data_IF_299266037228
#
_entry.id   IF_299266037228
#
_cell.length_a   1.000
_cell.length_b   1.000
_cell.length_c   1.000
_cell.angle_alpha   90.00
_cell.angle_beta   90.00
_cell.angle_gamma   90.00
#
_symmetry.space_group_name_H-M   'P 1'
#
loop_
_entity.id
_entity.type
_entity.pdbx_description
1 polymer ?
#
# COMPACT_ATOMS: atom_id res chain seq x y z
N UNK A 1 17.62 -33.04 -62.16
CA UNK A 1 19.03 -31.75 -61.84
C UNK A 1 18.23 -30.43 -62.54
N UNK A 2 17.28 -29.44 -61.98
CA UNK A 2 17.66 -28.77 -60.72
C UNK A 2 16.21 -28.63 -60.01
N UNK A 3 15.52 -28.91 -59.40
CA UNK A 3 14.52 -27.69 -58.37
C UNK A 3 14.07 -27.10 -58.34
N UNK A 4 13.36 -26.12 -58.93
CA UNK A 4 13.30 -24.69 -58.97
C UNK A 4 11.86 -24.52 -57.82
N UNK A 5 12.32 -23.68 -56.44
CA UNK A 5 11.12 -23.58 -55.77
C UNK A 5 10.37 -22.33 -55.74
N UNK A 6 9.30 -22.48 -56.16
CA UNK A 6 8.08 -21.27 -56.38
C UNK A 6 7.32 -21.72 -55.31
N UNK A 7 7.23 -21.42 -53.86
CA UNK A 7 6.45 -21.56 -52.83
C UNK A 7 5.15 -20.42 -52.61
N UNK A 8 4.15 -21.10 -53.63
CA UNK A 8 2.73 -19.89 -53.65
C UNK A 8 2.55 -20.03 -51.85
N UNK A 9 2.57 -18.45 -51.63
CA UNK A 9 1.26 -18.22 -50.61
C UNK A 9 0.25 -18.10 -51.00
N UNK A 10 -0.29 -19.35 -50.91
CA UNK A 10 -2.16 -19.44 -51.34
C UNK A 10 -2.97 -18.41 -49.95
N UNK A 11 -3.31 -17.73 -50.14
CA UNK A 11 -4.47 -16.90 -49.42
C UNK A 11 -5.30 -18.00 -49.06
N UNK A 12 -6.20 -17.76 -47.23
CA UNK A 12 -7.54 -17.50 -47.26
C UNK A 12 -8.35 -18.17 -47.19
N UNK A 13 -8.09 -19.40 -45.68
CA UNK A 13 -8.50 -20.41 -45.48
C UNK A 13 -8.81 -19.57 -44.47
N UNK A 14 -9.69 -18.76 -43.72
CA UNK A 14 -10.13 -17.99 -42.45
C UNK A 14 -10.93 -19.07 -41.72
N UNK A 15 -10.02 -20.27 -40.95
CA UNK A 15 -10.37 -20.56 -39.64
C UNK A 15 -11.07 -19.91 -38.49
N UNK A 16 -12.32 -19.62 -38.96
CA UNK A 16 -13.10 -19.07 -37.16
C UNK A 16 -12.69 -19.53 -35.78
N UNK A 17 -11.49 -18.94 -35.38
CA UNK A 17 -11.52 -19.36 -34.22
C UNK A 17 -11.46 -18.09 -33.15
N UNK A 18 -11.62 -17.38 -32.52
CA UNK A 18 -11.02 -15.93 -31.48
C UNK A 18 -10.45 -17.37 -30.53
N UNK A 19 -9.60 -17.56 -30.31
CA UNK A 19 -8.87 -17.93 -29.09
C UNK A 19 -8.88 -17.44 -28.43
N UNK A 20 -10.29 -16.92 -28.07
CA UNK A 20 -9.94 -16.54 -26.17
C UNK A 20 -8.82 -16.66 -25.32
N UNK A 21 -8.09 -15.75 -25.12
CA UNK A 21 -7.16 -16.32 -24.32
C UNK A 21 -7.60 -16.46 -23.14
N UNK A 22 -7.19 -18.07 -22.34
CA UNK A 22 -7.95 -18.61 -21.25
C UNK A 22 -7.54 -17.38 -19.98
N UNK A 23 -8.81 -16.76 -19.56
CA UNK A 23 -8.73 -16.31 -18.20
C UNK A 23 -9.04 -17.08 -16.71
N UNK A 24 -7.83 -16.97 -16.36
CA UNK A 24 -7.70 -17.88 -15.04
C UNK A 24 -8.63 -17.28 -13.82
N UNK A 25 -9.40 -17.67 -13.30
CA UNK A 25 -9.86 -17.06 -12.13
C UNK A 25 -9.01 -16.90 -11.19
N UNK A 26 -9.42 -16.29 -9.99
CA UNK A 26 -8.24 -16.11 -8.77
C UNK A 26 -8.16 -17.28 -8.09
N UNK A 27 -9.03 -18.57 -7.78
CA UNK A 27 -9.12 -19.72 -7.11
C UNK A 27 -7.93 -20.45 -8.16
N UNK A 28 -8.16 -20.40 -9.08
CA UNK A 28 -7.26 -21.50 -10.57
C UNK A 28 -5.91 -20.71 -10.61
N UNK A 29 -5.52 -19.87 -10.36
CA UNK A 29 -4.19 -19.03 -10.02
C UNK A 29 -3.63 -19.42 -8.30
N UNK A 30 -4.26 -19.22 -7.59
CA UNK A 30 -4.26 -19.73 -5.94
C UNK A 30 -3.84 -21.43 -6.19
N UNK A 31 -4.19 -22.31 -6.97
CA UNK A 31 -4.61 -23.28 -6.79
C UNK A 31 -3.56 -24.16 -7.63
N UNK A 32 -2.70 -23.41 -8.91
CA UNK A 32 -1.94 -23.57 -9.69
C UNK A 32 -0.55 -22.88 -9.05
N UNK A 33 -0.53 -22.29 -8.28
CA UNK A 33 0.96 -21.78 -7.45
C UNK A 33 0.44 -22.58 -6.39
N UNK A 34 -0.01 -22.81 -5.75
CA UNK A 34 0.02 -24.16 -4.60
C UNK A 34 0.92 -25.45 -5.29
N UNK A 35 0.26 -25.37 -6.10
CA UNK A 35 0.80 -27.43 -6.81
C UNK A 35 2.01 -26.80 -7.07
N UNK A 36 3.04 -25.54 -7.43
CA UNK A 36 4.31 -25.37 -7.22
C UNK A 36 5.07 -25.63 -6.33
N UNK A 37 4.28 -25.34 -5.33
CA UNK A 37 4.91 -26.00 -3.51
C UNK A 37 4.95 -27.51 -3.74
N UNK A 38 4.15 -28.31 -4.12
CA UNK A 38 3.99 -29.42 -3.93
C UNK A 38 5.43 -30.64 -3.73
N UNK A 39 5.70 -31.07 -3.42
CA UNK A 39 6.87 -31.92 -3.23
C UNK A 39 6.85 -32.94 -4.80
N UNK A 40 8.11 -32.06 -5.65
CA UNK A 40 8.18 -33.10 -6.82
C UNK A 40 7.78 -32.04 -8.00
N UNK A 41 6.84 -30.99 -7.64
CA UNK A 41 6.78 -30.10 -8.37
C UNK A 41 7.94 -29.42 -8.77
N UNK A 42 7.65 -28.27 -10.08
CA UNK A 42 8.84 -27.51 -10.33
C UNK A 42 8.06 -26.34 -10.65
N UNK A 43 7.89 -25.18 -11.42
CA UNK A 43 7.56 -23.83 -11.74
C UNK A 43 7.20 -24.31 -13.36
N UNK A 44 8.62 -24.82 -13.93
CA UNK A 44 8.51 -25.19 -15.22
C UNK A 44 7.83 -26.46 -15.51
N UNK A 45 7.35 -27.37 -14.52
CA UNK A 45 6.21 -28.69 -15.29
C UNK A 45 4.89 -28.54 -15.04
N UNK A 46 4.40 -27.22 -13.99
CA UNK A 46 3.07 -26.51 -13.91
C UNK A 46 3.22 -25.77 -14.47
N UNK A 47 3.48 -24.92 -14.95
CA UNK A 47 3.54 -24.01 -16.23
C UNK A 47 2.96 -25.03 -17.64
N UNK A 48 4.09 -26.45 -17.74
CA UNK A 48 3.50 -26.91 -19.19
C UNK A 48 1.81 -27.63 -18.95
N UNK A 49 2.08 -27.72 -17.64
CA UNK A 49 0.78 -28.80 -17.15
C UNK A 49 -0.72 -27.86 -17.68
N UNK A 50 -0.56 -26.29 -17.12
CA UNK A 50 -1.75 -25.34 -17.29
C UNK A 50 -1.66 -24.55 -18.66
N UNK A 51 -0.63 -24.86 -19.59
CA UNK A 51 -0.16 -23.89 -20.69
C UNK A 51 0.38 -22.48 -20.25
N UNK A 52 0.69 -22.18 -19.09
CA UNK A 52 1.55 -20.63 -18.80
C UNK A 52 2.63 -20.89 -19.04
N UNK A 53 2.69 -19.93 -19.04
CA UNK A 53 4.00 -18.95 -18.83
C UNK A 53 5.04 -18.88 -17.78
N UNK A 54 5.96 -19.68 -17.59
CA UNK A 54 6.69 -19.78 -16.04
C UNK A 54 6.68 -18.21 -15.69
N UNK A 55 7.07 -16.80 -16.52
CA UNK A 55 7.11 -15.51 -15.97
C UNK A 55 5.96 -15.15 -14.96
N UNK A 56 4.55 -15.83 -16.21
CA UNK A 56 3.35 -15.69 -15.05
C UNK A 56 2.88 -16.49 -14.08
N UNK A 57 3.20 -17.53 -13.90
CA UNK A 57 3.59 -18.26 -11.92
C UNK A 57 4.33 -17.38 -11.37
N UNK A 58 5.85 -16.95 -11.52
CA UNK A 58 6.64 -16.60 -10.54
C UNK A 58 6.05 -14.85 -10.50
N UNK A 59 5.45 -14.35 -11.24
CA UNK A 59 4.35 -13.42 -10.59
C UNK A 59 2.91 -13.44 -10.05
N UNK A 60 2.79 -14.51 -9.97
CA UNK A 60 1.42 -14.84 -8.87
C UNK A 60 1.72 -15.25 -7.59
N UNK A 61 2.90 -15.84 -7.96
CA UNK A 61 3.71 -16.21 -6.41
C UNK A 61 4.13 -14.77 -5.41
N UNK A 62 4.92 -13.55 -6.25
CA UNK A 62 5.38 -12.68 -6.00
C UNK A 62 3.57 -12.24 -5.11
N UNK A 63 3.18 -12.15 -6.03
CA UNK A 63 1.48 -11.11 -5.69
C UNK A 63 0.66 -12.03 -4.18
N UNK A 64 1.37 -13.49 -4.67
CA UNK A 64 0.70 -13.66 -2.98
C UNK A 64 1.21 -13.58 -1.94
N UNK A 65 2.72 -13.69 -2.15
CA UNK A 65 3.35 -13.71 -1.19
C UNK A 65 3.27 -12.23 -0.04
N UNK A 66 2.65 -10.98 -1.05
CA UNK A 66 2.32 -9.74 -0.70
C UNK A 66 1.22 -9.86 -0.24
N UNK A 67 0.54 -10.35 -0.30
CA UNK A 67 -1.32 -10.45 0.20
C UNK A 67 -1.86 -10.03 -1.17
N UNK A 68 -1.20 -9.63 -2.13
CA UNK A 68 -2.22 -8.39 -3.29
C UNK A 68 -2.66 -9.52 -4.18
N UNK A 69 -2.67 -11.13 -4.32
CA UNK A 69 -3.25 -12.15 -5.05
C UNK A 69 -4.92 -11.79 -4.92
N UNK A 70 -4.97 -11.65 -3.73
CA UNK A 70 -6.25 -11.98 -3.44
C UNK A 70 -7.27 -10.69 -3.19
N UNK A 71 -6.63 -9.70 -3.02
CA UNK A 71 -6.83 -8.56 -3.01
C UNK A 71 -7.03 -7.78 -4.35
N UNK A 72 -6.90 -7.87 -5.68
CA UNK A 72 -6.37 -8.13 -6.79
C UNK A 72 -7.59 -8.36 -7.42
N UNK A 73 -8.25 -9.36 -6.67
CA UNK A 73 -9.48 -10.48 -6.85
C UNK A 73 -10.75 -9.85 -6.26
N UNK A 74 -11.03 -9.26 -5.08
CA UNK A 74 -12.28 -8.44 -4.47
C UNK A 74 -12.61 -7.26 -5.13
N UNK A 75 -11.90 -6.92 -6.16
CA UNK A 75 -12.42 -5.28 -6.27
C UNK A 75 -11.67 -4.57 -5.36
N UNK A 76 -11.35 -4.78 -3.76
CA UNK A 76 -11.07 -3.81 -3.17
C UNK A 76 -9.80 -2.88 -4.11
N UNK A 77 -9.71 -1.74 -3.15
CA UNK A 77 -8.58 -1.07 -3.37
C UNK A 77 -7.04 -1.29 -2.43
N UNK A 78 -6.25 -2.04 -3.19
CA UNK A 78 -5.49 -2.38 -2.36
C UNK A 78 -4.29 -1.67 -2.35
N UNK A 79 -4.18 -1.33 -1.15
CA UNK A 79 -3.14 -0.41 -0.67
C UNK A 79 -1.72 -1.30 -0.68
N UNK A 80 -0.80 -0.83 -1.35
CA UNK A 80 0.71 -1.98 -1.26
C UNK A 80 1.06 -1.81 0.09
N UNK A 81 1.74 -2.77 0.71
CA UNK A 81 2.38 -3.47 1.52
C UNK A 81 3.25 -2.20 2.07
N UNK A 82 4.24 -1.63 0.92
CA UNK A 82 5.02 -0.22 1.82
C UNK A 82 4.39 1.14 1.81
N UNK A 83 3.14 1.13 1.24
CA UNK A 83 2.69 2.48 1.50
C UNK A 83 1.58 2.27 2.85
N UNK A 84 1.03 1.20 2.91
CA UNK A 84 0.92 0.93 4.97
C UNK A 84 1.76 0.74 5.68
N UNK A 85 3.30 0.61 5.27
CA UNK A 85 4.37 0.97 6.58
C UNK A 85 4.55 2.17 6.89
N UNK A 86 4.73 2.91 5.70
CA UNK A 86 4.83 4.18 5.25
C UNK A 86 3.91 4.93 6.24
N UNK A 87 2.09 4.59 5.98
CA UNK A 87 1.48 5.17 7.04
C UNK A 87 1.46 4.61 8.49
N UNK A 88 1.78 3.54 8.93
CA UNK A 88 1.85 3.29 9.73
C UNK A 88 2.99 4.19 10.92
N UNK A 89 4.15 4.33 9.90
CA UNK A 89 5.29 5.10 10.21
C UNK A 89 4.83 6.30 10.46
N UNK A 90 3.89 7.24 9.57
CA UNK A 90 3.42 8.33 9.78
C UNK A 90 2.82 8.68 11.34
N UNK A 91 1.38 7.73 11.36
CA UNK A 91 0.80 7.83 12.59
C UNK A 91 1.77 7.56 14.04
N UNK A 92 2.43 6.58 14.17
CA UNK A 92 3.63 6.65 15.07
C UNK A 92 4.17 8.01 15.55
N UNK A 93 4.86 8.72 14.18
CA UNK A 93 5.45 9.62 14.02
C UNK A 93 3.99 11.12 14.64
N UNK A 94 2.94 10.55 14.19
CA UNK A 94 1.94 11.79 15.10
C UNK A 94 1.65 11.82 15.76
N UNK A 95 1.21 10.54 16.35
CA UNK A 95 1.23 9.94 18.02
C UNK A 95 2.63 10.67 18.81
N UNK A 96 3.70 10.33 18.52
CA UNK A 96 4.94 11.16 19.02
C UNK A 96 4.91 12.44 19.46
N UNK A 97 4.16 13.14 18.22
CA UNK A 97 4.48 14.48 18.29
C UNK A 97 3.06 15.14 19.29
N UNK A 98 2.01 14.28 19.37
CA UNK A 98 0.48 14.61 19.88
C UNK A 98 1.28 14.86 21.08
N UNK A 99 1.54 13.77 21.62
CA UNK A 99 2.34 13.18 23.10
C UNK A 99 3.08 14.49 23.82
N UNK A 100 4.19 15.07 22.28
CA UNK A 100 4.86 16.23 22.96
C UNK A 100 4.11 17.40 23.01
N UNK A 101 2.87 17.64 22.48
CA UNK A 101 2.12 19.03 22.47
C UNK A 101 1.12 18.88 23.41
N UNK A 102 0.99 17.77 24.11
CA UNK A 102 -0.11 17.29 24.82
C UNK A 102 0.33 17.53 26.45
N UNK A 103 1.94 17.50 26.82
CA UNK A 103 2.77 17.77 27.56
C UNK A 103 3.14 18.97 27.81
N UNK A 104 3.33 20.05 26.90
CA UNK A 104 3.78 21.63 26.25
C UNK A 104 2.02 22.16 26.82
N UNK A 105 1.19 21.91 26.36
CA UNK A 105 -0.38 22.36 26.41
C UNK A 105 -0.36 22.10 28.25
N UNK A 106 0.22 21.47 29.00
CA UNK A 106 -0.03 20.77 30.55
C UNK A 106 1.02 22.06 30.89
N UNK A 107 2.22 21.66 31.15
CA UNK A 107 3.20 22.96 31.30
C UNK A 107 2.85 24.26 31.21
N UNK A 108 1.83 24.22 30.24
CA UNK A 108 2.07 25.97 29.55
C UNK A 108 0.83 26.42 30.71
N UNK A 109 -0.24 25.67 30.58
CA UNK A 109 -1.81 25.80 31.43
C UNK A 109 -1.26 25.91 33.12
N UNK A 110 -0.04 25.07 33.45
CA UNK A 110 0.12 25.44 34.91
C UNK A 110 1.12 26.51 35.33
N UNK A 111 2.18 26.81 34.08
CA UNK A 111 2.50 28.28 34.11
C UNK A 111 1.26 29.55 34.31
N UNK A 112 0.33 29.05 33.56
CA UNK A 112 -0.69 30.45 33.47
C UNK A 112 -1.82 30.47 34.96
N UNK A 113 -1.77 29.15 35.54
CA UNK A 113 -2.35 28.62 36.39
C UNK A 113 -1.36 29.30 38.12
N UNK A 114 -0.07 29.31 37.99
CA UNK A 114 0.88 29.53 39.00
C UNK A 114 0.76 31.28 38.68
N UNK A 115 0.83 32.26 37.25
CA UNK A 115 0.91 33.37 37.19
C UNK A 115 -0.92 34.10 37.57
N UNK A 116 -1.66 33.30 36.91
CA UNK A 116 -3.01 33.96 37.80
C UNK A 116 -3.59 33.54 38.50
N UNK A 117 -2.97 33.55 40.25
CA UNK A 117 -3.23 33.26 41.49
C UNK A 117 -3.46 35.50 41.73
N UNK A 118 -4.03 34.76 42.87
CA UNK A 118 -5.31 36.28 42.88
C UNK A 118 -4.50 37.58 42.80
N UNK A 119 -5.50 38.15 41.34
CA UNK A 119 -5.19 39.76 40.93
C UNK A 119 -4.63 40.67 41.52
N UNK A 120 -3.04 40.70 42.22
CA UNK A 120 -2.60 41.66 42.64
C UNK A 120 -2.66 42.56 41.39
N UNK A 121 -3.73 43.52 42.01
CA UNK A 121 -3.88 44.56 41.25
C UNK A 121 -3.56 45.37 42.40
N UNK A 122 -2.07 45.56 41.90
CA UNK A 122 -1.34 47.07 42.85
C UNK A 122 -1.71 48.27 41.91
N UNK A 123 -3.18 48.34 41.99
CA UNK A 123 -3.63 49.48 42.05
C UNK A 123 -2.87 50.17 43.20
N UNK A 124 -1.67 50.79 43.22
CA UNK A 124 -1.00 51.92 44.00
C UNK A 124 -1.85 53.20 43.63
N UNK A 125 -2.89 53.70 44.28
CA UNK A 125 -3.14 54.97 44.39
C UNK A 125 -1.78 55.09 45.35
N UNK A 126 -0.93 56.20 44.54
CA UNK A 126 -0.53 57.09 44.80
C UNK A 126 -1.03 58.18 44.68
N UNK A 127 -1.79 58.97 46.12
CA UNK A 127 -2.26 59.80 46.78
C UNK A 127 -0.79 60.85 46.33
N UNK A 128 -1.80 62.07 46.20
CA UNK A 128 -0.74 63.17 45.87
C UNK A 128 -1.07 63.57 47.28
N UNK A 129 0.28 64.16 47.79
CA UNK A 129 0.25 65.28 48.63
C UNK A 129 0.06 66.84 47.96
N UNK A 130 -1.49 67.26 48.03
CA UNK A 130 -1.63 68.68 47.54
C UNK A 130 -0.62 69.26 49.05
N UNK A 131 -0.11 70.31 48.39
CA UNK A 131 0.44 71.88 49.26
C UNK A 131 1.23 72.69 48.29
N UNK A 132 0.88 73.76 47.64
CA UNK A 132 0.03 74.86 47.99
C UNK A 132 1.18 75.74 49.39
N UNK A 133 1.76 76.36 48.54
CA UNK A 133 2.78 77.59 48.93
C UNK A 133 3.59 78.53 47.76
#
# INVERSE_FOLDING_TARGET
MTDGTTRRYNDGEVLSGVQRRRRWTPEEKVRIVEETYLPGMSVSLVARRHGIGGNQIFTWRRLMAQGALTAATAGEEVVPASEYRALEAQVRELHRLLGKKAMENELLREAVSRAAGPKKLLLRSTSLPRDGR
#
